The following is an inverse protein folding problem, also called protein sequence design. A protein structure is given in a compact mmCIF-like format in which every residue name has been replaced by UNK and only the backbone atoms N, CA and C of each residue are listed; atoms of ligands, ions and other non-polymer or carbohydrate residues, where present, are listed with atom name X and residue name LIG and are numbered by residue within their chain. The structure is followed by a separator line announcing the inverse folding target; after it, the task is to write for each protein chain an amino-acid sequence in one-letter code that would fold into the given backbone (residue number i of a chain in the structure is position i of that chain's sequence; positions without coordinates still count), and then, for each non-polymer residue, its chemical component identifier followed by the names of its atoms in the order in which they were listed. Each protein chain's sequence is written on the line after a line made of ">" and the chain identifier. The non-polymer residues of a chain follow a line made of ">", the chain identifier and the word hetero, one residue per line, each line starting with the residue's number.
data_IF_190447801599
#
_entry.id   IF_190447801599
#
_cell.length_a   1.000
_cell.length_b   1.000
_cell.length_c   1.000
_cell.angle_alpha   90.00
_cell.angle_beta   90.00
_cell.angle_gamma   90.00
#
_symmetry.space_group_name_H-M   'P 1'
#
loop_
_entity.id
_entity.type
_entity.pdbx_description
1 polymer ?
#
# COMPACT_ATOMS: atom_id res chain seq x y z
N UNK A 1 -5.68 15.52 6.87
CA UNK A 1 -4.86 13.85 6.17
C UNK A 1 -3.94 14.04 5.17
N UNK A 2 -2.98 13.14 5.55
CA UNK A 2 -1.87 13.04 4.72
C UNK A 2 -2.21 11.75 3.85
N UNK A 3 -1.76 12.27 2.66
CA UNK A 3 -1.97 11.48 1.59
C UNK A 3 -0.51 10.92 1.14
N UNK A 4 -0.43 9.43 0.95
CA UNK A 4 1.19 8.96 0.30
C UNK A 4 1.03 7.85 -0.77
N UNK A 5 1.80 8.23 -1.89
CA UNK A 5 1.78 7.30 -2.98
C UNK A 5 2.72 6.40 -2.87
N UNK A 6 3.09 5.38 -3.68
CA UNK A 6 4.11 3.88 -3.58
C UNK A 6 3.83 3.78 -5.13
N UNK A 7 4.94 2.94 -5.53
CA UNK A 7 4.92 2.57 -6.15
C UNK A 7 5.12 0.61 -6.20
N UNK A 8 4.41 -0.24 -6.54
CA UNK A 8 4.25 -1.13 -6.06
C UNK A 8 4.21 -1.88 -7.46
N UNK A 9 4.53 -3.61 -7.02
CA UNK A 9 4.36 -4.86 -8.14
C UNK A 9 2.65 -5.51 -7.88
N UNK A 10 1.87 -5.12 -7.54
CA UNK A 10 0.47 -5.11 -6.92
C UNK A 10 -0.27 -5.30 -8.27
N UNK A 11 -0.63 -6.24 -8.81
CA UNK A 11 -1.03 -7.09 -9.99
C UNK A 11 -2.19 -7.39 -10.50
N UNK A 12 -2.77 -8.21 -9.08
CA UNK A 12 -4.05 -8.40 -9.65
C UNK A 12 -4.69 -8.51 -7.89
N UNK A 13 -6.36 -8.40 -8.44
CA UNK A 13 -7.24 -8.55 -7.24
C UNK A 13 -6.58 -9.34 -6.17
N UNK A 14 -6.48 -10.69 -6.28
CA UNK A 14 -5.95 -11.32 -5.50
C UNK A 14 -4.62 -10.84 -4.44
N UNK A 15 -3.88 -10.25 -5.34
CA UNK A 15 -2.57 -9.85 -4.62
C UNK A 15 -2.86 -8.62 -4.37
N UNK A 16 -4.20 -7.44 -4.20
CA UNK A 16 -4.41 -6.88 -3.13
C UNK A 16 -5.60 -7.40 -2.00
N UNK A 17 -6.31 -8.37 -1.95
CA UNK A 17 -6.53 -9.75 -1.04
C UNK A 17 -5.40 -10.06 -0.41
N UNK A 18 -4.46 -9.93 -0.59
CA UNK A 18 -3.03 -10.65 0.27
C UNK A 18 -2.68 -9.43 1.11
N UNK A 19 -2.48 -8.24 0.24
CA UNK A 19 -1.70 -7.28 1.24
C UNK A 19 -3.19 -6.38 2.37
N UNK A 20 -4.34 -7.22 2.04
CA UNK A 20 -5.46 -6.65 2.61
C UNK A 20 -5.57 -6.71 4.31
N UNK A 21 -5.04 -7.26 4.98
CA UNK A 21 -5.03 -8.30 6.26
C UNK A 21 -3.66 -7.17 6.91
N UNK A 22 -2.91 -7.20 5.85
CA UNK A 22 -0.98 -6.53 6.46
C UNK A 22 -1.43 -4.47 6.83
N UNK A 23 -2.07 -4.40 5.45
CA UNK A 23 -2.34 -2.59 5.47
C UNK A 23 -3.64 -2.37 6.53
N UNK A 24 -4.67 -3.24 6.68
CA UNK A 24 -5.54 -3.18 7.32
C UNK A 24 -4.85 -3.05 9.24
N UNK A 25 -4.04 -3.92 9.47
CA UNK A 25 -3.59 -4.19 10.54
C UNK A 25 -2.94 -2.42 11.03
N UNK A 26 -2.56 -1.77 10.40
CA UNK A 26 -1.67 -0.43 10.13
C UNK A 26 -3.27 0.50 10.92
N UNK A 27 -2.59 1.06 12.19
CA UNK A 27 -3.86 1.72 12.64
C UNK A 27 -3.69 3.06 12.25
N UNK A 28 -2.38 3.75 11.74
CA UNK A 28 -2.28 4.97 10.78
C UNK A 28 -2.49 5.49 10.03
N UNK A 29 -2.98 3.80 9.09
CA UNK A 29 -3.62 4.04 7.76
C UNK A 29 -5.39 3.95 7.85
N UNK A 30 -5.70 5.02 7.39
CA UNK A 30 -7.78 5.25 7.46
C UNK A 30 -7.91 5.00 6.21
N UNK A 31 -7.39 5.02 5.35
CA UNK A 31 -7.66 4.21 3.63
C UNK A 31 -6.45 4.06 2.84
N UNK A 32 -6.60 3.34 1.86
CA UNK A 32 -5.62 3.09 0.99
C UNK A 32 -6.42 2.31 -0.21
N UNK A 33 -5.61 2.77 -0.98
CA UNK A 33 -6.10 1.54 -2.55
C UNK A 33 -4.90 1.42 -3.31
N UNK A 34 -4.98 0.61 -4.42
CA UNK A 34 -4.18 -0.02 -5.03
C UNK A 34 -4.81 0.36 -7.01
N UNK A 35 -4.44 1.23 -7.58
CA UNK A 35 -4.32 1.37 -8.89
C UNK A 35 -4.27 0.45 -9.55
N UNK A 36 -4.70 -0.30 -9.98
CA UNK A 36 -4.70 -1.71 -10.71
C UNK A 36 -4.75 -1.50 -12.27
N UNK A 37 -4.89 -0.26 -12.53
CA UNK A 37 -5.20 0.47 -14.23
C UNK A 37 -3.92 1.08 -14.79
N UNK A 38 -2.98 1.46 -13.53
CA UNK A 38 -1.80 2.12 -13.89
C UNK A 38 -0.87 0.89 -14.30
N UNK A 39 0.06 0.86 -15.42
CA UNK A 39 1.18 -0.04 -15.27
C UNK A 39 2.09 -0.13 -13.78
N UNK A 40 2.04 1.26 -13.29
CA UNK A 40 3.37 1.12 -11.95
C UNK A 40 2.36 1.09 -10.75
N UNK A 41 1.46 0.60 -10.73
CA UNK A 41 0.43 -0.01 -9.52
C UNK A 41 0.37 0.49 -8.34
N UNK A 42 -0.03 1.57 -8.68
CA UNK A 42 0.38 3.10 -7.17
C UNK A 42 -0.32 2.54 -6.52
N UNK A 43 0.01 2.48 -5.00
CA UNK A 43 -0.67 2.21 -3.89
C UNK A 43 -0.69 3.66 -2.93
N UNK A 44 -1.97 4.27 -3.01
CA UNK A 44 -2.71 5.17 -2.40
C UNK A 44 -2.91 5.25 -1.08
N UNK A 45 -2.45 5.90 -0.17
CA UNK A 45 -2.28 6.27 1.50
C UNK A 45 -3.01 6.86 2.23
N UNK A 46 -3.83 6.84 2.86
CA UNK A 46 -4.28 8.20 3.66
C UNK A 46 -4.65 7.77 5.14
N UNK A 47 -3.75 8.94 5.49
CA UNK A 47 -4.42 8.76 6.84
C UNK A 47 -3.92 10.47 8.06
N UNK A 48 -3.93 10.05 8.98
CA UNK A 48 -3.38 11.48 9.93
C UNK A 48 -2.10 11.61 10.19
N UNK A 49 -1.35 10.69 10.12
CA UNK A 49 0.32 10.22 10.09
C UNK A 49 0.96 9.20 9.69
N UNK A 50 0.42 8.90 8.13
CA UNK A 50 0.67 7.42 7.67
C UNK A 50 2.36 7.03 7.65
N UNK A 51 2.76 6.40 8.03
CA UNK A 51 3.99 5.92 8.33
C UNK A 51 4.51 5.40 7.05
N UNK A 52 5.49 5.68 6.71
CA UNK A 52 6.35 5.40 5.37
C UNK A 52 6.68 3.64 5.78
N UNK A 53 7.87 4.10 6.55
CA UNK A 53 8.74 2.23 7.34
C UNK A 53 7.57 1.48 7.16
N UNK A 54 6.32 1.88 8.16
CA UNK A 54 5.32 0.90 8.40
C UNK A 54 4.81 -0.05 7.02
N UNK A 55 5.06 0.69 6.29
CA UNK A 55 4.05 0.91 4.87
C UNK A 55 4.81 -0.46 3.98
N UNK A 56 6.20 0.04 3.83
CA UNK A 56 6.98 -0.54 2.93
C UNK A 56 7.06 -2.03 3.71
N UNK A 57 7.28 -2.28 5.41
CA UNK A 57 7.24 -3.64 5.96
C UNK A 57 5.86 -4.52 5.71
N UNK A 58 4.76 -3.75 6.12
CA UNK A 58 3.79 -4.72 5.34
C UNK A 58 3.82 -5.09 3.90
N UNK A 59 3.43 -4.21 3.11
CA UNK A 59 4.07 -4.70 1.66
C UNK A 59 4.71 -6.04 1.76
N UNK A 60 6.08 -5.59 1.95
CA UNK A 60 7.33 -6.37 1.92
C UNK A 60 7.01 -8.21 2.81
N UNK A 61 6.43 -7.83 3.18
CA UNK A 61 5.89 -8.86 4.61
C UNK A 61 4.63 -10.09 4.04
N UNK A 62 3.74 -9.21 2.73
CA UNK A 62 3.24 -9.64 1.98
C UNK A 62 3.70 -10.33 0.97
N UNK A 63 5.08 -9.85 0.37
CA UNK A 63 5.47 -10.45 -0.98
C UNK A 63 5.73 -9.57 -1.61
N UNK A 64 5.23 -8.78 -1.91
CA UNK A 64 5.54 -7.24 -2.72
C UNK A 64 6.49 -6.56 -3.04
N UNK A 65 7.04 -5.83 -4.00
CA UNK A 65 8.24 -4.72 -3.45
C UNK A 65 7.59 -3.82 -3.53
N UNK A 66 7.86 -2.80 -3.35
CA UNK A 66 7.37 -1.24 -2.91
C UNK A 66 8.73 -0.22 -2.59
N UNK A 67 8.05 1.16 -3.91
CA UNK A 67 9.02 2.02 -4.13
C UNK A 67 8.23 3.77 -3.72
N UNK A 68 9.08 4.24 -3.40
CA UNK A 68 8.56 5.72 -3.26
C UNK A 68 8.09 6.04 -4.23
N UNK A 69 6.77 7.00 -4.72
CA UNK A 69 6.87 7.31 -6.11
C UNK A 69 7.31 8.29 -6.05
#
# INVERSE_FOLDING_TARGET
>A
MMTLKFKTNIKCGGCVATVTPHLDSEKTIEKWHVDLQSPERFLTVEGSEPNEEMIFEKVKQAGFTIEKA
#
